data_IF_321612579128
#
_entry.id   IF_321612579128
#
_cell.length_a   1.000
_cell.length_b   1.000
_cell.length_c   1.000
_cell.angle_alpha   90.00
_cell.angle_beta   90.00
_cell.angle_gamma   90.00
#
_symmetry.space_group_name_H-M   'P 1'
#
loop_
_entity.id
_entity.type
_entity.pdbx_description
1 polymer ?
#
# COMPACT_ATOMS: atom_id res chain seq x y z
N UNK A 1 91.94 -39.27 -89.40
CA UNK A 1 91.05 -39.18 -88.75
C UNK A 1 91.70 -40.29 -87.52
N UNK A 2 92.45 -39.58 -86.59
CA UNK A 2 93.24 -40.84 -85.22
C UNK A 2 92.12 -41.15 -84.75
N UNK A 3 92.02 -43.27 -84.33
CA UNK A 3 91.55 -44.16 -83.69
C UNK A 3 91.37 -43.53 -82.23
N UNK A 4 92.50 -42.67 -81.40
CA UNK A 4 92.47 -42.09 -80.58
C UNK A 4 91.17 -40.95 -80.17
N UNK A 5 90.57 -40.28 -80.95
CA UNK A 5 89.70 -39.21 -81.44
C UNK A 5 88.42 -40.07 -81.25
N UNK A 6 87.85 -40.67 -81.57
CA UNK A 6 86.80 -41.46 -81.70
C UNK A 6 86.59 -41.98 -80.35
N UNK A 7 87.47 -42.72 -79.94
CA UNK A 7 87.40 -43.25 -78.35
C UNK A 7 87.25 -41.64 -77.57
N UNK A 8 87.65 -40.98 -77.91
CA UNK A 8 87.62 -40.16 -76.40
C UNK A 8 85.97 -39.38 -77.26
N UNK A 9 85.41 -38.63 -78.60
CA UNK A 9 84.31 -39.21 -78.74
C UNK A 9 82.95 -39.69 -78.19
N UNK A 10 83.07 -41.24 -78.18
CA UNK A 10 81.99 -42.38 -77.55
C UNK A 10 82.73 -42.22 -76.02
N UNK A 11 83.58 -42.07 -75.52
CA UNK A 11 83.76 -41.82 -74.12
C UNK A 11 82.41 -40.54 -74.20
N UNK A 12 82.32 -39.36 -74.42
CA UNK A 12 81.77 -37.97 -74.24
C UNK A 12 80.58 -38.37 -74.68
N UNK A 13 80.24 -39.02 -75.57
CA UNK A 13 78.75 -39.59 -75.62
C UNK A 13 78.36 -40.51 -74.66
N UNK A 14 78.83 -41.13 -74.11
CA UNK A 14 77.98 -42.16 -72.73
C UNK A 14 77.87 -41.36 -71.66
N UNK A 15 78.88 -40.17 -71.89
CA UNK A 15 78.89 -39.56 -70.09
C UNK A 15 78.00 -38.48 -70.51
N UNK A 16 78.00 -37.88 -71.68
CA UNK A 16 76.47 -37.16 -72.12
C UNK A 16 75.22 -37.61 -71.81
N UNK A 17 75.05 -39.29 -72.13
CA UNK A 17 74.17 -40.13 -72.32
C UNK A 17 73.67 -39.80 -70.64
N UNK A 18 74.52 -40.95 -70.17
CA UNK A 18 74.58 -41.26 -68.42
C UNK A 18 74.03 -39.80 -67.52
N UNK A 19 74.98 -38.69 -67.85
CA UNK A 19 74.48 -37.37 -67.38
C UNK A 19 73.10 -36.87 -68.01
N UNK A 20 72.03 -37.23 -68.81
CA UNK A 20 71.12 -36.75 -69.38
C UNK A 20 70.10 -37.74 -69.04
N UNK A 21 70.45 -38.89 -68.33
CA UNK A 21 69.73 -39.94 -67.91
C UNK A 21 69.46 -39.67 -66.05
N UNK A 22 70.78 -39.23 -65.79
CA UNK A 22 70.46 -38.80 -64.70
C UNK A 22 69.64 -37.55 -64.23
N UNK A 23 69.90 -36.48 -64.90
CA UNK A 23 69.04 -35.24 -64.97
C UNK A 23 67.61 -35.82 -65.21
N UNK A 24 67.10 -36.69 -65.95
CA UNK A 24 65.45 -37.23 -66.36
C UNK A 24 65.33 -37.41 -64.98
N UNK A 25 66.07 -37.92 -64.39
CA UNK A 25 65.20 -39.09 -63.44
C UNK A 25 65.64 -37.99 -62.58
N UNK A 26 66.01 -37.46 -62.03
CA UNK A 26 66.16 -36.42 -60.94
C UNK A 26 64.70 -35.25 -61.22
N UNK A 27 64.52 -35.18 -62.75
CA UNK A 27 63.50 -34.08 -63.29
C UNK A 27 62.42 -34.82 -62.74
N UNK A 28 62.11 -36.22 -63.17
CA UNK A 28 61.21 -37.11 -62.81
C UNK A 28 60.94 -36.86 -61.34
N UNK A 29 61.58 -37.82 -60.51
CA UNK A 29 61.70 -37.58 -58.63
C UNK A 29 61.20 -35.85 -58.15
N UNK A 30 61.60 -34.65 -58.56
CA UNK A 30 61.21 -33.35 -58.55
C UNK A 30 59.80 -33.28 -59.20
N UNK A 31 59.40 -33.83 -59.84
CA UNK A 31 58.06 -33.60 -60.85
C UNK A 31 56.76 -34.87 -59.40
N UNK A 32 57.21 -35.59 -59.48
CA UNK A 32 56.58 -36.59 -58.37
C UNK A 32 56.37 -35.71 -57.00
N UNK A 33 57.32 -34.95 -56.44
CA UNK A 33 57.65 -34.30 -55.23
C UNK A 33 56.72 -33.02 -55.15
N UNK A 34 56.73 -32.15 -56.23
CA UNK A 34 55.89 -31.59 -56.96
C UNK A 34 54.80 -32.21 -56.95
N UNK A 35 54.48 -32.67 -57.51
CA UNK A 35 52.76 -32.98 -57.33
C UNK A 35 52.25 -33.96 -56.24
N UNK A 36 53.09 -34.18 -55.37
CA UNK A 36 52.50 -34.73 -54.27
C UNK A 36 52.48 -33.03 -52.88
N UNK A 37 53.23 -32.29 -53.42
CA UNK A 37 52.91 -31.29 -52.55
C UNK A 37 51.62 -30.54 -53.04
N UNK A 38 51.05 -30.54 -54.53
CA UNK A 38 50.59 -29.53 -55.09
C UNK A 38 49.33 -30.25 -54.19
N UNK A 39 49.04 -31.57 -54.04
CA UNK A 39 47.86 -33.03 -53.80
C UNK A 39 47.40 -31.99 -51.68
N UNK A 40 48.87 -32.38 -51.28
CA UNK A 40 48.83 -31.89 -50.01
C UNK A 40 48.46 -30.72 -49.80
N UNK A 41 48.65 -29.49 -50.62
CA UNK A 41 48.54 -28.15 -50.30
C UNK A 41 46.96 -27.78 -50.53
N UNK A 42 46.05 -28.43 -51.67
CA UNK A 42 44.53 -28.39 -52.14
C UNK A 42 43.49 -29.59 -50.99
N UNK A 43 44.46 -30.22 -50.16
CA UNK A 43 43.79 -31.06 -49.03
C UNK A 43 43.92 -30.02 -47.47
N UNK A 44 45.04 -29.21 -47.42
CA UNK A 44 45.17 -28.23 -46.31
C UNK A 44 44.00 -26.44 -46.50
N UNK A 45 44.33 -26.48 -48.00
CA UNK A 45 43.04 -25.11 -48.42
C UNK A 45 41.45 -25.78 -48.34
N UNK A 46 41.14 -26.65 -48.32
CA UNK A 46 39.89 -27.21 -48.35
C UNK A 46 39.27 -27.45 -46.66
N UNK A 47 40.55 -27.80 -45.81
CA UNK A 47 40.65 -28.17 -44.65
C UNK A 47 40.58 -26.88 -44.04
N UNK A 48 41.62 -25.35 -44.19
CA UNK A 48 41.09 -24.60 -43.65
C UNK A 48 39.58 -23.60 -44.08
N UNK A 49 39.35 -23.82 -45.59
CA UNK A 49 38.02 -23.11 -45.54
C UNK A 49 36.37 -23.85 -44.82
N UNK A 50 36.89 -25.43 -44.34
CA UNK A 50 35.99 -26.07 -43.49
C UNK A 50 35.74 -25.38 -42.08
N UNK A 51 37.19 -25.13 -41.64
CA UNK A 51 37.76 -24.54 -40.44
C UNK A 51 37.09 -22.84 -40.15
N UNK A 52 37.37 -22.11 -41.82
CA UNK A 52 36.91 -20.53 -41.27
C UNK A 52 35.60 -21.17 -41.00
N UNK A 53 34.12 -21.73 -41.69
CA UNK A 53 33.30 -22.28 -41.72
C UNK A 53 32.64 -22.60 -40.83
N UNK A 54 33.25 -23.26 -40.18
CA UNK A 54 33.19 -23.76 -38.46
C UNK A 54 33.40 -22.39 -37.34
N UNK A 55 34.35 -21.78 -37.66
CA UNK A 55 34.63 -20.60 -36.91
C UNK A 55 33.04 -19.95 -36.86
N UNK A 56 33.09 -19.45 -37.98
CA UNK A 56 31.90 -18.37 -38.36
C UNK A 56 30.44 -19.06 -37.82
N UNK A 57 30.55 -20.40 -38.14
CA UNK A 57 29.11 -20.90 -37.66
C UNK A 57 29.45 -21.06 -35.80
N UNK A 58 30.34 -21.38 -35.55
CA UNK A 58 30.30 -21.34 -34.15
C UNK A 58 30.33 -19.69 -33.36
N UNK A 59 30.89 -18.98 -34.06
CA UNK A 59 30.69 -17.12 -33.61
C UNK A 59 29.11 -17.17 -33.56
N UNK A 60 28.24 -17.20 -34.52
CA UNK A 60 26.94 -16.94 -34.90
C UNK A 60 26.34 -17.65 -33.61
N UNK A 61 26.45 -18.79 -33.36
CA UNK A 61 26.02 -19.56 -32.30
C UNK A 61 26.17 -18.74 -31.20
N UNK A 62 27.56 -18.13 -30.67
CA UNK A 62 28.02 -18.06 -29.28
C UNK A 62 27.47 -16.44 -29.25
N UNK A 63 26.82 -15.90 -30.38
CA UNK A 63 26.39 -14.59 -30.34
C UNK A 63 24.79 -15.11 -30.26
N UNK A 64 24.03 -15.38 -30.63
CA UNK A 64 23.21 -15.72 -30.60
C UNK A 64 22.56 -16.30 -29.04
N UNK A 65 23.47 -17.34 -28.40
CA UNK A 65 23.35 -17.82 -27.12
C UNK A 65 23.54 -16.27 -25.88
N UNK A 66 24.52 -16.21 -26.73
CA UNK A 66 24.46 -14.37 -25.67
C UNK A 66 23.49 -13.79 -25.54
N UNK A 67 22.96 -13.51 -27.12
CA UNK A 67 21.76 -12.22 -26.77
C UNK A 67 20.47 -12.50 -26.52
N UNK A 68 20.32 -14.39 -26.16
CA UNK A 68 19.41 -15.05 -25.42
C UNK A 68 19.39 -15.14 -23.79
N UNK A 69 21.03 -15.36 -23.73
CA UNK A 69 21.06 -15.27 -22.24
C UNK A 69 20.80 -13.62 -21.66
N UNK A 70 21.21 -12.60 -22.40
CA UNK A 70 20.56 -10.97 -21.72
C UNK A 70 19.60 -11.13 -21.40
N UNK A 71 18.69 -11.32 -22.77
CA UNK A 71 16.71 -11.14 -23.00
C UNK A 71 16.58 -11.87 -21.37
N UNK A 72 16.87 -13.18 -21.65
CA UNK A 72 16.27 -14.14 -19.90
C UNK A 72 16.88 -13.01 -19.00
N UNK A 73 17.83 -12.66 -18.95
CA UNK A 73 18.56 -11.86 -17.65
C UNK A 73 17.61 -10.95 -17.46
N UNK A 74 17.19 -10.23 -18.34
CA UNK A 74 16.53 -9.06 -18.09
C UNK A 74 15.15 -9.66 -17.57
N UNK A 75 14.26 -10.16 -17.90
CA UNK A 75 13.35 -10.98 -17.80
C UNK A 75 13.20 -11.09 -16.29
N UNK A 76 14.06 -11.74 -16.00
CA UNK A 76 14.71 -12.59 -14.78
C UNK A 76 14.91 -11.26 -13.64
N UNK A 77 15.14 -10.27 -13.96
CA UNK A 77 15.70 -9.28 -12.94
C UNK A 77 14.31 -8.71 -12.94
N UNK A 78 13.48 -8.23 -13.96
CA UNK A 78 11.91 -7.72 -14.13
C UNK A 78 10.78 -8.28 -13.62
N UNK A 79 11.06 -9.91 -13.39
CA UNK A 79 10.08 -10.56 -12.61
C UNK A 79 10.81 -10.96 -11.31
N UNK A 80 12.05 -10.97 -10.86
CA UNK A 80 12.46 -10.54 -9.74
C UNK A 80 12.49 -9.39 -8.90
N UNK A 81 12.12 -8.32 -9.94
CA UNK A 81 11.84 -7.18 -8.89
C UNK A 81 10.18 -6.86 -8.86
N UNK A 82 9.63 -7.62 -9.57
CA UNK A 82 8.33 -7.31 -9.38
C UNK A 82 7.63 -8.50 -8.23
N UNK A 83 7.93 -9.45 -8.21
CA UNK A 83 7.73 -10.47 -7.32
C UNK A 83 8.57 -10.27 -5.87
N UNK A 84 9.00 -8.88 -5.74
CA UNK A 84 9.89 -8.73 -4.39
C UNK A 84 9.16 -8.11 -3.47
N UNK A 85 8.56 -8.69 -2.59
CA UNK A 85 7.82 -8.37 -1.57
C UNK A 85 7.95 -7.63 0.14
N UNK A 86 9.31 -6.94 -0.69
CA UNK A 86 10.21 -6.36 0.59
C UNK A 86 9.76 -4.84 0.96
N UNK A 87 9.19 -4.64 1.75
CA UNK A 87 8.51 -3.10 2.37
C UNK A 87 9.34 -2.72 2.91
N UNK A 88 8.61 -1.50 2.32
CA UNK A 88 9.55 0.03 2.80
C UNK A 88 9.59 0.22 4.17
N UNK A 89 8.58 0.13 4.91
CA UNK A 89 8.42 0.40 6.07
C UNK A 89 7.68 -0.74 6.73
N UNK A 90 8.24 -1.05 8.30
CA UNK A 90 7.62 -1.93 9.18
C UNK A 90 5.99 -2.21 9.64
N UNK A 91 5.51 -3.16 9.97
CA UNK A 91 4.33 -3.01 10.66
C UNK A 91 3.87 -2.40 12.13
N UNK A 92 5.28 -2.16 12.84
CA UNK A 92 5.09 -1.72 13.79
C UNK A 92 5.55 0.16 13.78
N UNK A 93 5.83 0.59 12.43
CA UNK A 93 5.71 1.52 12.02
C UNK A 93 4.31 2.40 11.46
N UNK A 94 3.77 0.91 10.87
CA UNK A 94 2.15 1.37 10.50
C UNK A 94 1.15 1.35 11.44
N UNK A 95 1.46 0.42 12.49
CA UNK A 95 0.51 0.78 14.01
C UNK A 95 0.80 1.93 14.39
N UNK A 96 2.28 2.45 14.89
CA UNK A 96 2.42 3.91 15.01
C UNK A 96 1.77 4.87 14.30
N UNK A 97 1.88 4.86 13.04
CA UNK A 97 1.07 6.25 12.15
C UNK A 97 -0.11 5.79 12.25
N UNK A 98 -1.26 5.33 12.58
CA UNK A 98 -2.85 4.70 12.46
C UNK A 98 -3.30 5.43 14.43
N UNK A 99 -2.15 4.99 14.90
CA UNK A 99 -2.44 5.20 16.55
C UNK A 99 -2.20 6.89 16.74
N UNK A 100 -0.80 7.68 15.82
CA UNK A 100 -1.29 8.90 15.43
C UNK A 100 -2.27 9.52 14.91
N UNK A 101 -3.38 9.13 14.09
CA UNK A 101 -4.18 9.77 13.64
C UNK A 101 -5.55 9.31 14.25
N UNK A 102 -5.49 8.53 15.09
CA UNK A 102 -6.57 8.37 16.01
C UNK A 102 -5.93 9.60 17.05
N UNK A 103 -4.99 9.76 18.08
CA UNK A 103 -4.05 11.04 18.86
C UNK A 103 -5.41 12.52 17.71
N UNK A 104 -4.46 12.53 16.88
CA UNK A 104 -5.31 13.33 16.22
C UNK A 104 -6.95 14.12 15.75
N UNK A 105 -7.51 12.80 15.72
CA UNK A 105 -8.97 12.91 15.60
C UNK A 105 -9.69 13.42 16.64
N UNK A 106 -8.46 12.31 17.87
CA UNK A 106 -9.04 12.83 19.21
C UNK A 106 -8.84 14.36 19.81
N UNK A 107 -7.59 15.17 19.54
CA UNK A 107 -7.51 16.29 19.84
C UNK A 107 -8.26 17.35 19.29
N UNK A 108 -8.75 16.79 17.61
CA UNK A 108 -9.69 17.98 16.84
C UNK A 108 -10.95 17.55 17.74
N UNK A 109 -11.88 16.52 17.96
CA UNK A 109 -12.78 16.43 18.86
C UNK A 109 -13.24 16.96 19.83
N UNK A 110 -11.33 17.23 20.87
CA UNK A 110 -11.69 17.42 22.42
C UNK A 110 -11.34 19.44 22.25
N UNK A 111 -10.57 19.80 20.97
CA UNK A 111 -10.78 21.28 20.65
C UNK A 111 -11.91 21.68 20.66
N UNK A 112 -12.47 21.11 19.59
CA UNK A 112 -13.96 20.90 19.15
C UNK A 112 -15.49 21.39 20.10
N UNK A 113 -15.17 20.41 20.66
CA UNK A 113 -16.32 19.93 22.15
C UNK A 113 -15.76 21.11 23.39
N UNK A 114 -14.49 21.53 23.55
CA UNK A 114 -14.34 22.65 24.13
C UNK A 114 -14.85 24.41 23.65
N UNK A 115 -14.92 24.25 22.35
CA UNK A 115 -14.99 25.51 21.89
C UNK A 115 -16.71 25.79 21.97
N UNK A 116 -17.66 24.69 21.69
CA UNK A 116 -18.86 25.06 21.41
C UNK A 116 -19.90 25.48 22.46
N UNK A 117 -20.87 27.00 21.43
CA UNK A 117 -21.61 27.40 22.22
C UNK A 117 -23.13 27.11 21.72
N UNK A 118 -23.90 27.25 22.66
CA UNK A 118 -25.76 27.20 22.30
C UNK A 118 -25.76 28.12 21.48
N UNK A 119 -26.44 27.38 20.34
CA UNK A 119 -27.35 28.87 19.39
C UNK A 119 -28.31 29.55 19.85
N UNK A 120 -28.26 30.68 19.69
CA UNK A 120 -29.43 32.03 19.80
C UNK A 120 -30.23 32.02 18.68
N UNK A 121 -30.10 31.71 17.67
CA UNK A 121 -31.65 31.55 16.47
C UNK A 121 -32.02 30.32 16.33
N UNK A 122 -33.30 30.32 16.24
CA UNK A 122 -34.38 29.02 15.96
C UNK A 122 -33.63 28.51 14.61
N UNK A 123 -33.62 26.93 14.40
CA UNK A 123 -32.78 26.15 13.92
C UNK A 123 -33.30 26.73 12.44
N UNK A 124 -32.78 25.97 11.29
CA UNK A 124 -33.25 25.88 9.58
C UNK A 124 -34.51 25.60 9.41
N UNK A 125 -35.43 25.71 8.40
CA UNK A 125 -36.63 25.38 8.46
C UNK A 125 -37.20 23.67 8.91
N UNK A 126 -38.29 23.67 9.63
CA UNK A 126 -38.56 22.58 10.31
C UNK A 126 -38.12 20.79 9.43
N UNK A 127 -38.79 21.42 7.94
CA UNK A 127 -38.53 20.55 6.61
C UNK A 127 -37.06 20.08 6.61
N UNK A 128 -35.66 21.16 6.80
CA UNK A 128 -34.60 21.21 6.15
C UNK A 128 -34.12 20.07 7.48
N UNK A 129 -34.70 20.28 9.05
CA UNK A 129 -33.93 19.79 10.24
C UNK A 129 -34.13 18.08 10.09
N UNK A 130 -35.59 17.71 9.51
CA UNK A 130 -35.71 16.20 9.29
C UNK A 130 -35.28 15.42 8.55
N UNK A 131 -34.49 16.30 7.41
CA UNK A 131 -33.65 15.67 6.64
C UNK A 131 -32.00 15.63 6.63
N UNK A 132 -31.57 16.41 7.57
CA UNK A 132 -30.64 16.80 8.55
C UNK A 132 -30.55 15.46 9.64
N UNK A 133 -31.63 15.33 9.93
CA UNK A 133 -31.81 14.29 11.39
C UNK A 133 -31.46 13.09 10.62
N UNK A 134 -32.49 12.57 9.51
CA UNK A 134 -32.23 11.14 8.95
C UNK A 134 -31.04 11.16 8.30
N UNK A 135 -30.21 12.00 7.56
CA UNK A 135 -28.53 12.29 7.16
C UNK A 135 -27.93 11.38 8.42
N UNK A 136 -28.05 12.12 9.94
CA UNK A 136 -27.34 11.79 10.93
C UNK A 136 -27.66 10.51 11.93
N UNK A 137 -28.63 9.68 11.36
CA UNK A 137 -28.88 8.42 11.93
C UNK A 137 -28.67 7.54 10.91
N UNK A 138 -28.48 8.05 9.52
CA UNK A 138 -27.54 6.94 8.71
C UNK A 138 -26.03 7.30 8.89
N UNK A 139 -25.64 8.26 9.35
CA UNK A 139 -24.10 8.46 9.49
C UNK A 139 -23.65 7.74 11.01
N UNK A 140 -24.25 8.20 11.89
CA UNK A 140 -23.89 8.08 13.49
C UNK A 140 -24.54 7.23 13.82
N UNK A 141 -25.75 6.44 13.59
CA UNK A 141 -26.51 5.45 14.42
C UNK A 141 -27.68 6.27 14.94
N UNK A 142 -29.09 5.73 15.00
CA UNK A 142 -30.63 6.20 15.48
C UNK A 142 -29.93 6.83 16.79
N UNK A 143 -29.45 5.71 17.80
CA UNK A 143 -29.15 6.59 19.37
C UNK A 143 -28.06 7.75 19.56
N UNK A 144 -27.51 7.86 18.63
CA UNK A 144 -26.78 8.97 18.44
C UNK A 144 -27.45 10.23 18.08
N UNK A 145 -28.28 9.82 16.93
CA UNK A 145 -28.85 10.95 16.14
C UNK A 145 -30.14 11.50 17.29
N UNK A 146 -31.04 10.49 18.01
CA UNK A 146 -31.74 10.71 18.84
C UNK A 146 -31.30 11.84 20.42
N UNK A 147 -30.31 11.49 20.91
CA UNK A 147 -30.06 12.14 21.72
C UNK A 147 -29.23 13.68 21.54
N UNK A 148 -29.17 13.80 20.29
CA UNK A 148 -28.47 14.94 19.74
C UNK A 148 -29.97 15.81 19.95
N UNK A 149 -30.79 14.93 19.06
CA UNK A 149 -32.00 16.10 18.52
C UNK A 149 -33.11 16.33 20.28
N UNK A 150 -32.41 15.94 21.45
CA UNK A 150 -32.86 15.72 22.92
C UNK A 150 -32.02 16.83 23.74
N UNK A 151 -30.50 17.67 22.92
CA UNK A 151 -30.02 18.39 23.67
C UNK A 151 -30.69 20.17 23.92
N UNK A 152 -30.36 20.40 25.29
CA UNK A 152 -31.29 21.76 24.98
C UNK A 152 -31.11 22.64 24.47
N UNK A 153 -31.67 23.59 23.66
CA UNK A 153 -31.90 24.56 22.32
C UNK A 153 -31.71 25.99 23.35
N UNK A 154 -31.53 26.10 24.50
CA UNK A 154 -31.66 26.94 25.36
C UNK A 154 -30.71 27.82 25.76
N UNK A 155 -30.28 29.09 25.56
CA UNK A 155 -28.83 29.69 26.16
C UNK A 155 -28.56 29.42 27.57
N UNK A 156 -29.85 28.95 28.77
CA UNK A 156 -29.26 28.60 29.99
C UNK A 156 -28.17 27.50 30.38
N UNK A 157 -27.96 27.02 29.08
CA UNK A 157 -27.67 25.26 29.58
C UNK A 157 -26.54 25.44 28.68
N UNK A 158 -25.04 25.11 29.20
CA UNK A 158 -23.75 24.64 28.46
C UNK A 158 -24.00 23.59 27.44
N UNK A 159 -23.55 23.65 26.47
CA UNK A 159 -23.56 22.25 25.85
C UNK A 159 -22.66 21.27 26.79
N UNK A 160 -23.04 19.92 26.39
CA UNK A 160 -22.57 18.86 27.25
C UNK A 160 -21.34 18.94 26.19
N UNK A 161 -20.34 19.11 26.43
CA UNK A 161 -18.62 19.45 26.03
C UNK A 161 -18.41 17.86 25.78
N UNK A 162 -18.59 16.60 26.69
CA UNK A 162 -18.10 15.57 26.68
C UNK A 162 -18.89 14.66 25.47
N UNK A 163 -20.10 15.02 25.43
CA UNK A 163 -21.14 14.63 24.08
C UNK A 163 -20.80 14.47 22.86
N UNK A 164 -20.46 16.06 23.16
CA UNK A 164 -19.81 17.09 21.73
C UNK A 164 -18.79 16.47 21.03
N UNK A 165 -17.41 15.97 22.09
CA UNK A 165 -16.69 14.83 21.84
C UNK A 165 -16.70 13.70 21.40
N UNK A 166 -17.54 13.10 21.94
CA UNK A 166 -17.30 11.73 21.38
C UNK A 166 -18.54 11.33 20.63
N UNK A 167 -19.11 12.44 19.89
CA UNK A 167 -19.91 12.24 18.77
C UNK A 167 -19.26 13.31 17.87
N UNK A 168 -18.18 13.92 17.56
CA UNK A 168 -17.31 14.69 16.71
C UNK A 168 -16.17 13.46 16.23
N UNK A 169 -16.01 12.93 17.39
CA UNK A 169 -14.52 11.70 16.93
C UNK A 169 -15.36 10.68 16.65
N UNK A 170 -16.57 10.22 16.65
CA UNK A 170 -16.99 9.14 15.68
C UNK A 170 -17.31 9.84 14.35
N UNK A 171 -17.59 10.58 14.21
CA UNK A 171 -17.99 11.67 12.94
C UNK A 171 -16.46 11.28 11.80
N UNK A 172 -15.36 11.91 12.79
CA UNK A 172 -14.13 11.92 12.12
C UNK A 172 -13.41 10.98 11.79
N UNK A 173 -13.72 9.70 12.46
CA UNK A 173 -13.23 8.51 12.57
C UNK A 173 -13.69 7.87 11.19
N UNK A 174 -15.18 7.92 11.60
CA UNK A 174 -16.07 7.49 10.23
C UNK A 174 -15.32 8.01 8.90
N UNK A 175 -14.90 9.33 9.10
CA UNK A 175 -14.58 10.43 7.52
C UNK A 175 -13.06 9.45 7.29
N UNK A 176 -12.58 9.70 8.26
CA UNK A 176 -11.21 9.11 8.27
C UNK A 176 -11.30 7.50 7.68
N UNK A 177 -11.46 6.33 8.63
CA UNK A 177 -12.17 5.22 7.41
C UNK A 177 -12.21 5.23 5.91
N UNK A 178 -13.38 6.14 5.83
CA UNK A 178 -13.91 6.08 4.45
C UNK A 178 -12.92 6.68 3.42
N UNK A 179 -11.97 7.80 3.76
CA UNK A 179 -11.09 8.07 2.87
C UNK A 179 -9.36 7.24 2.78
N UNK A 180 -9.91 6.74 3.80
CA UNK A 180 -8.18 5.40 3.91
C UNK A 180 -8.82 4.30 3.09
N UNK A 181 -9.63 4.01 2.79
CA UNK A 181 -10.19 2.77 2.40
C UNK A 181 -10.35 2.70 0.92
N UNK A 182 -10.78 4.12 0.75
CA UNK A 182 -11.56 4.61 -0.55
C UNK A 182 -10.30 4.40 -2.24
N UNK A 183 -11.10 3.70 -3.12
CA UNK A 183 -9.75 3.53 -4.07
C UNK A 183 -10.11 4.72 -5.15
N UNK A 184 -10.92 5.03 -4.57
CA UNK A 184 -11.55 6.09 -5.71
C UNK A 184 -12.85 7.42 -5.32
N UNK A 185 -12.76 8.79 -5.58
CA UNK A 185 -13.67 10.02 -5.12
C UNK A 185 -14.71 9.39 -5.71
N UNK A 186 -14.88 9.34 -6.99
CA UNK A 186 -16.20 8.27 -7.27
C UNK A 186 -16.43 6.85 -6.72
N UNK A 187 -17.72 6.86 -6.77
CA UNK A 187 -18.51 5.64 -6.13
C UNK A 187 -18.35 4.64 -6.90
N UNK A 188 -19.13 4.33 -8.20
CA UNK A 188 -18.87 3.41 -8.74
C UNK A 188 -17.41 2.74 -9.28
N UNK A 189 -16.40 3.58 -9.44
CA UNK A 189 -15.13 3.42 -9.59
C UNK A 189 -14.67 2.86 -8.51
N UNK A 190 -14.80 3.40 -7.29
CA UNK A 190 -14.65 2.46 -5.95
C UNK A 190 -15.36 1.34 -5.90
N UNK A 191 -16.62 0.85 -6.27
CA UNK A 191 -16.84 -0.23 -6.12
C UNK A 191 -16.15 -1.15 -6.81
N UNK A 192 -16.42 -0.73 -7.86
CA UNK A 192 -15.80 -1.69 -9.47
C UNK A 192 -14.27 -2.25 -9.05
N UNK A 193 -13.01 -1.10 -8.44
CA UNK A 193 -11.66 -1.49 -8.38
C UNK A 193 -11.85 -1.88 -6.88
N UNK A 194 -12.56 -1.90 -6.07
CA UNK A 194 -12.90 -2.83 -4.98
C UNK A 194 -13.21 -4.29 -5.21
N UNK A 195 -14.00 -4.54 -5.96
CA UNK A 195 -14.17 -6.06 -6.99
C UNK A 195 -13.05 -6.79 -7.71
N UNK A 196 -12.73 -5.82 -8.02
CA UNK A 196 -11.67 -6.10 -9.16
C UNK A 196 -10.36 -6.65 -8.27
N UNK A 197 -10.02 -5.76 -7.42
CA UNK A 197 -9.37 -6.18 -5.85
C UNK A 197 -9.35 -7.64 -5.50
N UNK A 198 -10.63 -7.31 -5.01
CA UNK A 198 -11.23 -9.11 -4.19
C UNK A 198 -10.91 -10.03 -5.25
N UNK A 199 -10.79 -10.37 -6.79
CA UNK A 199 -10.75 -11.18 -7.26
C UNK A 199 -9.39 -11.31 -7.45
N UNK A 200 -8.44 -10.47 -7.53
CA UNK A 200 -7.04 -10.78 -7.88
C UNK A 200 -6.67 -11.43 -6.39
N UNK A 201 -7.16 -10.68 -5.36
CA UNK A 201 -6.75 -11.16 -4.30
C UNK A 201 -6.66 -12.69 -4.33
N UNK A 202 -8.41 -13.17 -4.32
CA UNK A 202 -8.50 -13.85 -3.99
C UNK A 202 -8.07 -15.22 -4.90
N UNK A 203 -7.51 -14.84 -6.04
CA UNK A 203 -7.10 -15.99 -6.83
C UNK A 203 -5.48 -16.11 -7.24
N UNK A 204 -4.73 -14.96 -6.77
CA UNK A 204 -3.19 -14.60 -7.15
C UNK A 204 -2.56 -14.83 -5.76
N UNK A 205 -1.24 -15.00 -5.69
CA UNK A 205 -0.31 -14.42 -4.76
C UNK A 205 0.05 -13.25 -4.08
N UNK A 206 -0.12 -13.58 -3.09
CA UNK A 206 0.16 -12.20 -2.21
C UNK A 206 1.11 -11.10 -3.16
N UNK A 207 2.22 -11.09 -3.67
CA UNK A 207 3.15 -11.01 -4.20
C UNK A 207 2.42 -10.20 -5.06
N UNK A 208 1.65 -10.73 -6.31
CA UNK A 208 1.10 -10.35 -7.05
C UNK A 208 0.12 -9.09 -6.74
N UNK A 209 -1.07 -9.61 -6.18
CA UNK A 209 -2.35 -8.63 -5.26
C UNK A 209 -1.68 -7.42 -4.64
N UNK A 210 -0.66 -7.60 -3.95
CA UNK A 210 -0.11 -6.34 -3.02
C UNK A 210 0.34 -5.31 -4.18
N UNK A 211 1.17 -5.91 -5.41
CA UNK A 211 1.69 -5.06 -6.20
C UNK A 211 0.89 -4.34 -6.94
N UNK A 212 -0.25 -5.30 -7.76
CA UNK A 212 -1.45 -4.58 -8.36
C UNK A 212 -2.01 -3.32 -7.40
N UNK A 213 -2.44 -3.52 -6.24
CA UNK A 213 -2.66 -2.72 -5.11
C UNK A 213 -1.94 -1.47 -5.50
N UNK A 214 -0.57 -1.78 -5.32
CA UNK A 214 0.59 -0.43 -5.09
C UNK A 214 0.66 0.09 -6.24
N UNK A 215 0.69 -0.48 -7.33
CA UNK A 215 0.54 0.21 -8.84
C UNK A 215 -1.01 1.09 -9.12
N UNK A 216 -1.88 0.36 -9.09
CA UNK A 216 -3.29 1.17 -9.15
C UNK A 216 -3.31 1.82 -7.97
N UNK A 217 -2.76 2.19 -7.06
CA UNK A 217 -2.94 3.61 -5.71
C UNK A 217 -1.92 4.87 -6.29
N UNK A 218 -1.21 4.10 -7.05
CA UNK A 218 -0.04 5.08 -7.38
C UNK A 218 -0.35 5.69 -8.41
N UNK A 219 -1.63 5.04 -9.53
CA UNK A 219 -2.13 5.81 -10.74
C UNK A 219 -3.38 6.58 -10.52
N UNK A 220 -3.48 5.98 -9.36
CA UNK A 220 -5.02 6.50 -8.61
C UNK A 220 -5.12 7.39 -7.62
N UNK A 221 -4.98 9.16 -8.08
CA UNK A 221 -4.82 10.03 -7.13
C UNK A 221 -5.90 10.68 -6.43
N UNK A 222 -6.52 10.35 -5.28
CA UNK A 222 -7.18 10.66 -4.60
C UNK A 222 -7.33 12.20 -4.43
N UNK A 223 -8.08 12.99 -5.31
CA UNK A 223 -7.85 14.35 -4.90
C UNK A 223 -8.57 14.54 -3.71
N UNK A 224 -7.56 15.79 -2.31
CA UNK A 224 -8.18 16.49 -1.22
C UNK A 224 -8.70 17.26 -1.23
N UNK A 225 -8.98 17.68 -2.56
CA UNK A 225 -9.58 19.43 -2.46
C UNK A 225 -11.28 19.20 -1.73
N UNK A 226 -11.80 18.28 -2.24
CA UNK A 226 -13.21 18.46 -1.27
C UNK A 226 -13.62 17.81 -0.22
N UNK A 227 -12.32 17.83 0.87
CA UNK A 227 -11.93 17.06 1.95
C UNK A 227 -12.74 18.14 3.03
N UNK A 228 -12.12 19.25 2.92
CA UNK A 228 -12.44 20.29 4.03
C UNK A 228 -14.08 20.69 4.57
N UNK A 229 -14.57 20.70 2.77
CA UNK A 229 -16.21 21.18 2.45
C UNK A 229 -16.70 20.00 2.92
N UNK A 230 -16.41 18.49 2.31
CA UNK A 230 -17.10 17.35 3.40
C UNK A 230 -16.91 17.46 4.81
N UNK A 231 -16.00 17.54 5.16
CA UNK A 231 -15.87 17.37 6.73
C UNK A 231 -16.62 18.45 7.71
N UNK A 232 -16.65 19.60 7.00
CA UNK A 232 -17.09 21.11 7.55
C UNK A 232 -19.07 20.69 7.54
N UNK A 233 -19.43 20.76 6.00
CA UNK A 233 -20.55 20.46 6.06
C UNK A 233 -21.07 19.16 6.78
N UNK A 234 -20.42 18.01 7.70
CA UNK A 234 -20.77 16.84 8.39
C UNK A 234 -21.05 17.91 9.85
N UNK A 235 -20.04 18.71 10.05
CA UNK A 235 -19.98 18.90 11.47
C UNK A 235 -21.26 19.99 11.68
N UNK A 236 -21.46 20.63 10.65
CA UNK A 236 -22.42 21.73 10.71
C UNK A 236 -23.78 21.08 10.91
N UNK A 237 -24.03 20.09 9.98
CA UNK A 237 -25.00 18.94 10.16
C UNK A 237 -25.48 18.75 11.81
N UNK A 238 -23.86 18.19 12.32
CA UNK A 238 -24.19 17.94 13.66
C UNK A 238 -24.34 18.87 14.72
N UNK A 239 -24.29 20.10 14.49
CA UNK A 239 -24.21 21.61 15.20
C UNK A 239 -25.86 21.67 15.15
N UNK A 240 -26.50 21.69 13.82
CA UNK A 240 -27.96 22.15 13.47
C UNK A 240 -28.61 21.20 14.05
N UNK A 241 -28.71 19.98 14.45
CA UNK A 241 -29.28 18.95 15.02
C UNK A 241 -29.02 18.96 16.46
N UNK A 242 -28.26 19.34 17.46
CA UNK A 242 -27.96 19.56 18.43
C UNK A 242 -28.17 21.29 18.94
N UNK A 243 -28.36 22.17 18.07
CA UNK A 243 -28.74 23.45 18.60
C UNK A 243 -27.04 23.57 18.81
N UNK A 244 -25.90 23.65 18.27
CA UNK A 244 -24.48 24.04 18.69
C UNK A 244 -24.08 25.14 17.61
N UNK A 245 -23.09 26.28 18.06
CA UNK A 245 -22.25 27.04 17.42
C UNK A 245 -21.30 27.06 17.82
N UNK A 246 -20.37 27.53 16.66
CA UNK A 246 -18.77 27.96 17.43
C UNK A 246 -19.29 29.87 17.66
N UNK A 247 -18.22 30.13 18.67
CA UNK A 247 -18.57 31.37 19.59
C UNK A 247 -18.00 32.62 18.81
N UNK A 248 -17.32 32.14 17.43
CA UNK A 248 -16.36 33.41 16.74
C UNK A 248 -15.68 32.38 15.48
N UNK A 249 -14.99 33.82 14.21
CA UNK A 249 -14.40 33.46 12.86
C UNK A 249 -13.11 32.48 13.39
N UNK A 250 -12.13 32.68 14.60
CA UNK A 250 -10.88 32.61 15.20
C UNK A 250 -10.60 31.17 15.59
N UNK A 251 -12.01 30.66 15.79
CA UNK A 251 -11.96 29.30 15.90
C UNK A 251 -12.00 27.94 15.02
N UNK A 252 -13.29 28.88 14.25
CA UNK A 252 -13.24 28.40 12.61
C UNK A 252 -12.14 28.02 11.87
N UNK A 253 -10.79 29.29 12.06
CA UNK A 253 -9.54 28.93 11.41
C UNK A 253 -8.73 28.31 11.94
N UNK A 254 -8.74 28.23 13.47
CA UNK A 254 -7.76 27.36 14.41
C UNK A 254 -8.59 25.87 14.08
N UNK A 255 -9.51 25.51 13.59
CA UNK A 255 -10.18 24.21 13.18
C UNK A 255 -9.68 23.80 11.73
N UNK A 256 -9.80 24.66 10.95
CA UNK A 256 -9.31 24.33 9.26
C UNK A 256 -7.99 24.05 9.23
N UNK A 257 -7.14 24.73 10.69
CA UNK A 257 -5.20 24.54 10.55
C UNK A 257 -5.54 22.93 11.09
N UNK A 258 -6.09 22.95 11.85
CA UNK A 258 -5.84 21.14 11.92
C UNK A 258 -6.56 20.25 10.89
N UNK A 259 -7.57 20.63 10.34
CA UNK A 259 -8.07 19.52 9.34
C UNK A 259 -6.83 19.25 8.08
N UNK A 260 -6.09 20.39 7.99
CA UNK A 260 -4.69 19.99 7.13
C UNK A 260 -4.14 19.38 7.95
N UNK A 261 -3.48 18.76 9.17
CA UNK A 261 -3.04 18.01 9.63
C UNK A 261 -3.63 16.59 9.61
N UNK A 262 -4.37 16.56 10.07
CA UNK A 262 -5.80 14.89 9.48
C UNK A 262 -5.24 14.88 8.28
N UNK A 263 -5.52 15.49 7.33
CA UNK A 263 -5.93 15.23 5.61
C UNK A 263 -3.98 14.56 5.28
N UNK A 264 -2.91 15.33 6.12
CA UNK A 264 -1.97 14.81 5.79
C UNK A 264 -1.83 13.42 6.14
N UNK A 265 -1.78 13.21 7.48
CA UNK A 265 -2.16 11.97 8.41
C UNK A 265 -2.61 10.70 7.41
N UNK A 266 -4.35 11.34 6.74
CA UNK A 266 -5.01 10.51 5.88
C UNK A 266 -4.27 9.70 4.77
N UNK A 267 -3.67 11.09 4.64
CA UNK A 267 -2.71 10.72 2.66
C UNK A 267 -1.35 9.78 2.78
N UNK A 268 -0.83 9.91 4.31
CA UNK A 268 0.59 9.00 4.49
C UNK A 268 0.03 8.03 4.70
N UNK A 269 -1.55 7.54 5.64
CA UNK A 269 -1.96 6.37 5.92
C UNK A 269 -1.93 5.47 4.63
N UNK A 270 -2.67 6.34 4.08
CA UNK A 270 -3.26 5.51 2.43
C UNK A 270 -1.58 5.20 1.33
N UNK A 271 -0.90 6.16 1.81
CA UNK A 271 0.40 5.67 0.73
C UNK A 271 0.90 4.34 1.53
N UNK A 272 1.27 4.09 3.14
CA UNK A 272 1.93 3.13 3.64
C UNK A 272 0.76 1.65 2.95
N UNK A 273 -0.59 2.02 3.53
CA UNK A 273 -1.46 0.69 3.18
C UNK A 273 -1.70 -0.07 2.00
N UNK A 274 -1.32 1.55 0.95
CA UNK A 274 -1.21 1.18 -0.25
C UNK A 274 -0.12 0.45 -1.36
N UNK A 275 0.85 1.49 -1.20
CA UNK A 275 1.79 1.14 -2.06
C UNK A 275 3.00 0.66 -1.37
N UNK A 276 3.30 1.11 0.33
CA UNK A 276 4.37 0.66 0.84
C UNK A 276 4.68 -0.31 1.59
N UNK A 277 3.61 -1.07 1.88
CA UNK A 277 3.67 -2.55 2.40
C UNK A 277 2.51 -3.62 1.63
N UNK A 278 3.20 -4.17 0.81
CA UNK A 278 2.48 -5.22 -0.02
C UNK A 278 2.91 -6.83 0.37
N UNK A 279 3.98 -7.69 1.46
CA UNK A 279 4.25 -8.05 2.15
C UNK A 279 3.35 -9.06 2.77
N UNK A 280 1.73 -8.11 2.56
CA UNK A 280 0.53 -8.55 3.32
C UNK A 280 -0.61 -7.30 3.30
N UNK A 281 -1.57 -7.86 3.18
CA UNK A 281 -3.08 -6.98 3.06
C UNK A 281 -3.20 -6.00 4.64
N UNK A 282 -2.88 -5.05 5.14
CA UNK A 282 -3.31 -4.14 5.95
C UNK A 282 -4.44 -3.67 5.69
N UNK A 283 -5.51 -3.37 6.47
CA UNK A 283 -6.68 -2.72 6.88
C UNK A 283 -7.23 -2.04 7.89
N UNK A 284 -7.43 -0.62 7.57
CA UNK A 284 -8.25 -0.23 8.59
C UNK A 284 -9.23 -0.59 8.87
N UNK A 285 -9.62 -0.65 10.69
CA UNK A 285 -10.91 -1.62 10.80
C UNK A 285 -11.83 -0.65 11.87
N UNK A 286 -12.98 -0.35 11.39
CA UNK A 286 -14.26 0.15 12.94
C UNK A 286 -15.27 -1.04 13.28
N UNK A 287 -15.62 -1.30 14.06
CA UNK A 287 -17.01 -1.79 14.40
C UNK A 287 -17.98 -1.51 13.88
N UNK A 288 -18.86 -2.37 13.61
CA UNK A 288 -20.12 -2.12 13.01
C UNK A 288 -20.91 -1.16 14.45
N UNK A 289 -21.45 -0.23 14.20
CA UNK A 289 -22.72 -0.20 15.46
C UNK A 289 -23.43 -0.87 15.92
N UNK A 290 -24.44 -1.23 16.74
CA UNK A 290 -24.94 -2.22 17.39
C UNK A 290 -24.33 -3.57 17.25
N UNK A 291 -23.33 -3.43 17.04
CA UNK A 291 -22.09 -4.50 17.03
C UNK A 291 -22.24 -5.47 18.68
N UNK A 292 -22.97 -6.59 19.12
CA UNK A 292 -22.28 -7.14 20.62
C UNK A 292 -20.67 -6.78 20.88
N UNK A 293 -20.63 -6.14 21.82
CA UNK A 293 -19.05 -6.14 22.57
C UNK A 293 -18.20 -6.94 22.85
N UNK A 294 -16.83 -7.57 22.30
CA UNK A 294 -15.99 -8.28 22.07
C UNK A 294 -14.84 -7.65 22.94
N UNK A 295 -14.58 -7.82 23.83
CA UNK A 295 -13.05 -7.55 24.31
C UNK A 295 -11.89 -8.48 23.69
N UNK A 296 -11.94 -9.25 23.02
CA UNK A 296 -11.25 -10.05 21.72
C UNK A 296 -10.92 -9.17 21.16
N UNK A 297 -12.28 -8.51 20.33
CA UNK A 297 -11.69 -7.71 19.10
C UNK A 297 -11.81 -6.24 19.12
N UNK A 298 -12.02 -5.44 20.38
CA UNK A 298 -12.39 -4.18 20.52
C UNK A 298 -12.39 -3.52 22.45
N UNK A 299 -11.89 -2.49 22.34
CA UNK A 299 -11.31 -2.41 23.42
C UNK A 299 -12.74 -0.60 24.04
N UNK A 300 -13.07 -0.91 25.30
CA UNK A 300 -14.05 -0.06 25.45
C UNK A 300 -13.76 0.80 25.81
N UNK A 301 -13.94 2.28 25.34
CA UNK A 301 -13.78 3.46 25.62
C UNK A 301 -14.67 4.36 27.20
N UNK A 302 -13.51 4.89 27.69
CA UNK A 302 -14.13 5.65 29.03
C UNK A 302 -14.56 4.30 30.16
N UNK A 303 -14.10 3.73 29.90
CA UNK A 303 -13.83 2.62 31.19
C UNK A 303 -12.63 3.16 32.46
N UNK A 304 -12.11 3.64 32.35
CA UNK A 304 -11.17 4.13 33.06
C UNK A 304 -11.72 5.20 33.91
N UNK A 305 -11.95 4.18 35.27
CA UNK A 305 -12.60 4.71 36.29
C UNK A 305 -13.90 4.12 37.17
N UNK A 306 -13.91 3.24 36.21
CA UNK A 306 -14.80 2.29 36.89
C UNK A 306 -14.13 1.17 37.67
N UNK A 307 -13.63 1.67 38.81
CA UNK A 307 -13.13 0.82 40.36
C UNK A 307 -13.47 -0.65 39.94
N UNK A 308 -12.66 -2.10 39.94
CA UNK A 308 -12.50 -2.92 40.31
C UNK A 308 -13.85 -4.17 40.45
N UNK A 309 -14.25 -5.07 39.22
CA UNK A 309 -14.61 -6.16 39.17
C UNK A 309 -16.35 -5.97 39.33
N UNK A 310 -17.40 -4.77 38.54
CA UNK A 310 -18.40 -5.18 37.99
C UNK A 310 -17.35 -5.84 36.31
N UNK A 311 -18.47 -6.76 35.91
CA UNK A 311 -18.62 -7.43 34.41
C UNK A 311 -18.88 -6.24 33.24
N UNK A 312 -18.38 -6.57 32.52
CA UNK A 312 -18.14 -6.06 31.63
C UNK A 312 -19.35 -5.42 31.30
N UNK A 313 -20.33 -4.63 31.41
CA UNK A 313 -21.69 -4.54 30.85
C UNK A 313 -21.90 -5.33 29.39
N UNK A 314 -22.62 -6.28 29.13
CA UNK A 314 -23.35 -6.60 28.27
C UNK A 314 -23.72 -5.57 27.03
N UNK A 315 -22.87 -5.36 26.32
CA UNK A 315 -23.61 -3.84 25.67
C UNK A 315 -23.27 -3.85 23.65
N UNK A 316 -24.32 -2.94 23.00
CA UNK A 316 -24.12 -3.09 21.92
C UNK A 316 -22.60 -1.53 21.99
N UNK A 317 -22.09 -1.56 20.69
CA UNK A 317 -21.14 -0.53 19.96
C UNK A 317 -22.37 0.71 19.70
N UNK A 318 -22.05 1.88 20.09
CA UNK A 318 -22.64 2.91 19.58
C UNK A 318 -22.45 3.35 18.87
N UNK A 319 -20.80 3.78 18.61
CA UNK A 319 -20.03 4.65 17.70
C UNK A 319 -18.10 3.94 18.38
N UNK A 320 -17.32 4.17 17.46
CA UNK A 320 -16.02 3.69 17.32
C UNK A 320 -15.32 4.92 17.22
N UNK A 321 -14.41 5.05 18.15
CA UNK A 321 -13.85 6.68 18.36
C UNK A 321 -12.54 6.88 18.22
N UNK A 322 -11.90 5.30 18.21
CA UNK A 322 -10.25 4.75 17.91
C UNK A 322 -10.30 3.21 16.93
N UNK A 323 -10.14 4.20 15.18
CA UNK A 323 -9.69 3.23 14.60
C UNK A 323 -8.55 1.65 14.80
N UNK A 324 -9.31 0.71 14.68
CA UNK A 324 -8.00 -0.58 14.73
C UNK A 324 -7.46 -0.48 13.66
N UNK A 325 -6.37 -1.63 13.40
CA UNK A 325 -5.93 -2.20 12.54
C UNK A 325 -5.75 -3.61 12.38
N UNK A 326 -6.29 -4.22 11.34
CA UNK A 326 -5.91 -5.35 10.92
C UNK A 326 -4.96 -5.94 10.01
N UNK A 327 -4.04 -6.95 10.00
CA UNK A 327 -4.05 -8.17 9.11
C UNK A 327 -5.18 -8.92 8.51
N UNK A 328 -5.08 -8.93 7.06
CA UNK A 328 -5.91 -9.53 5.94
C UNK A 328 -5.61 -10.42 5.37
N UNK A 329 -5.87 -12.21 5.71
CA UNK A 329 -5.35 -13.06 4.95
C UNK A 329 -6.15 -13.90 4.50
N UNK A 330 -5.29 -14.68 3.38
CA UNK A 330 -6.93 -15.78 2.56
C UNK A 330 -6.90 -16.84 3.63
N UNK A 331 -8.12 -17.83 4.15
CA UNK A 331 -7.91 -18.84 4.88
C UNK A 331 -7.64 -19.63 4.24
N UNK A 332 -6.84 -20.80 3.94
CA UNK A 332 -6.88 -21.82 3.19
C UNK A 332 -8.11 -22.53 2.99
N UNK A 333 -8.35 -22.60 1.82
CA UNK A 333 -9.60 -23.34 1.46
C UNK A 333 -10.73 -22.91 1.36
N UNK A 334 -10.98 -21.59 2.07
CA UNK A 334 -11.72 -21.05 2.15
C UNK A 334 -11.77 -19.48 1.52
N UNK A 335 -13.35 -19.03 0.65
CA UNK A 335 -13.43 -17.45 0.33
C UNK A 335 -13.31 -16.93 1.60
N UNK A 336 -13.36 -17.25 3.11
CA UNK A 336 -13.57 -16.41 3.98
C UNK A 336 -12.14 -15.86 4.49
N UNK A 337 -11.36 -14.37 4.76
CA UNK A 337 -10.42 -13.93 4.91
C UNK A 337 -10.94 -13.75 6.92
N UNK A 338 -9.32 -14.23 7.22
CA UNK A 338 -8.82 -14.67 8.55
C UNK A 338 -8.05 -13.32 8.73
N UNK A 339 -8.43 -12.94 9.62
CA UNK A 339 -8.38 -10.98 10.26
C UNK A 339 -6.86 -11.67 11.46
N UNK A 340 -6.30 -10.75 11.10
CA UNK A 340 -5.18 -10.83 12.70
C UNK A 340 -4.84 -9.19 13.05
N UNK A 341 -5.36 -8.57 14.50
CA UNK A 341 -5.18 -7.94 14.89
C UNK A 341 -4.31 -6.95 15.36
N UNK A 342 -3.53 -6.36 14.69
CA UNK A 342 -2.50 -5.63 15.18
C UNK A 342 -2.67 -4.18 16.36
N UNK A 343 -4.23 -3.62 15.85
CA UNK A 343 -4.46 -2.42 16.73
C UNK A 343 -5.94 -2.95 16.90
N UNK A 344 -6.18 -2.60 18.10
CA UNK A 344 -7.58 -2.90 18.71
C UNK A 344 -8.31 -1.66 18.25
N UNK A 345 -9.54 -1.45 17.23
CA UNK A 345 -10.37 -0.46 17.46
C UNK A 345 -10.99 -0.27 19.05
N UNK A 346 -11.05 1.07 19.33
CA UNK A 346 -11.64 1.63 20.69
C UNK A 346 -12.71 2.13 20.50
N UNK A 347 -14.16 1.20 20.68
CA UNK A 347 -15.82 1.48 20.84
C UNK A 347 -15.84 2.45 22.06
N UNK A 348 -16.98 3.23 21.92
CA UNK A 348 -17.94 3.75 22.61
C UNK A 348 -19.38 2.80 22.81
N UNK A 349 -19.85 2.42 23.94
CA UNK A 349 -20.91 1.15 24.51
C UNK A 349 -22.17 2.17 24.48
N UNK A 350 -23.17 1.76 23.72
CA UNK A 350 -24.38 2.14 24.19
C UNK A 350 -24.72 2.77 25.32
N UNK A 351 -24.66 2.07 26.64
CA UNK A 351 -24.47 2.04 28.09
C UNK A 351 -24.02 3.35 28.47
N UNK A 352 -22.00 3.13 27.84
CA UNK A 352 -21.66 4.34 28.61
C UNK A 352 -21.72 5.93 27.90
N UNK A 353 -22.27 5.72 26.85
CA UNK A 353 -23.08 6.54 25.66
C UNK A 353 -24.15 7.70 26.68
N UNK A 354 -25.08 6.52 26.83
CA UNK A 354 -26.06 7.22 27.94
C UNK A 354 -26.22 7.58 28.94
N UNK A 355 -25.16 7.28 30.03
CA UNK A 355 -24.64 7.92 31.14
C UNK A 355 -23.92 9.05 30.98
N UNK A 356 -23.25 9.19 29.26
CA UNK A 356 -22.72 10.68 29.25
C UNK A 356 -24.19 11.52 28.94
N UNK A 357 -25.16 11.35 28.57
CA UNK A 357 -26.06 11.98 28.82
C UNK A 357 -26.87 12.85 29.88
N UNK A 358 -26.59 12.36 30.51
CA UNK A 358 -27.34 12.57 32.03
C UNK A 358 -26.12 12.86 33.21
N UNK A 359 -24.92 13.60 33.08
CA UNK A 359 -23.30 13.48 33.66
C UNK A 359 -24.40 13.63 35.31
N UNK A 360 -23.93 13.04 36.29
CA UNK A 360 -24.51 12.99 37.74
C UNK A 360 -24.44 14.47 37.92
N UNK A 361 -25.09 15.05 38.70
CA UNK A 361 -25.38 16.27 39.31
C UNK A 361 -24.53 16.23 40.70
N UNK A 362 -23.45 17.18 39.88
CA UNK A 362 -22.25 17.33 41.18
C UNK A 362 -20.44 17.02 40.82
N UNK A 363 -20.18 16.31 39.26
CA UNK A 363 -18.95 16.46 39.44
C UNK A 363 -18.74 17.04 38.17
N UNK A 364 -18.33 18.31 38.66
CA UNK A 364 -17.64 19.67 38.05
C UNK A 364 -16.25 19.43 38.10
N UNK A 365 -15.61 18.06 37.37
CA UNK A 365 -14.21 18.25 37.30
C UNK A 365 -13.58 19.17 36.95
N UNK A 366 -12.37 19.91 37.17
CA UNK A 366 -11.75 21.03 37.05
C UNK A 366 -11.28 20.81 35.72
N UNK A 367 -11.10 21.61 34.44
CA UNK A 367 -10.31 21.84 33.41
C UNK A 367 -8.81 20.72 33.81
N UNK A 368 -8.28 21.47 34.74
CA UNK A 368 -7.02 20.74 35.02
C UNK A 368 -7.45 19.28 35.72
N UNK A 369 -8.15 19.07 36.26
CA UNK A 369 -8.05 17.53 36.70
C UNK A 369 -8.69 16.57 35.54
N UNK A 370 -9.05 17.04 34.36
CA UNK A 370 -9.41 16.36 33.62
C UNK A 370 -8.01 15.70 32.25
N UNK A 371 -7.82 17.11 32.52
CA UNK A 371 -6.01 17.44 31.41
C UNK A 371 -4.86 16.31 32.20
N UNK A 372 -5.07 16.10 33.55
CA UNK A 372 -4.61 15.28 34.28
C UNK A 372 -4.59 14.03 34.30
N UNK A 373 -5.85 13.51 34.58
CA UNK A 373 -6.49 12.41 34.16
C UNK A 373 -5.94 11.92 32.74
N UNK A 374 -5.89 12.36 31.66
CA UNK A 374 -5.55 12.11 30.67
C UNK A 374 -4.19 11.91 30.41
N UNK A 375 -3.09 13.22 30.77
CA UNK A 375 -1.69 13.04 30.50
C UNK A 375 -1.66 11.56 31.50
N UNK A 376 -2.36 10.81 32.79
CA UNK A 376 -0.91 9.71 33.52
C UNK A 376 -1.89 8.72 32.72
N UNK A 377 -2.86 8.73 32.29
CA UNK A 377 -3.39 7.95 31.55
C UNK A 377 -2.08 7.04 29.88
N UNK A 378 -1.43 8.35 29.73
CA UNK A 378 -0.72 8.01 28.72
C UNK A 378 0.67 7.80 28.97
N UNK A 379 1.39 8.37 30.53
CA UNK A 379 2.68 8.49 30.80
C UNK A 379 2.69 6.47 31.19
N UNK A 380 1.72 6.27 31.57
CA UNK A 380 2.24 4.79 32.69
C UNK A 380 1.82 3.66 30.96
N UNK A 381 2.24 3.66 29.48
CA UNK A 381 2.44 3.29 28.80
C UNK A 381 3.24 3.04 28.16
N UNK A 382 4.15 4.07 28.29
CA UNK A 382 5.60 4.18 27.90
C UNK A 382 6.84 3.06 28.26
#
# INVERSE_FOLDING_TARGET
MDDGTRNYIRSLEERIEAQGAAVRDREAETAETIQSLLEDNEILQQRNQQLEWEIDSLRDRLQDATALSDARGKELIGAQTFLSTADTISISEVVSKVAALNEEVFQISAFLGDCLICRHEPPTAEQDLQEIFETMQRRLGTEIAFALSQQPHTEEKEPNRLLAQMVLQINLVKFCYRKIRAWHSDIELHHLLGDIFRGIRSSQQQAVSGRWRALTRSEIELSSEKWENEVTASISKIFDVAGWDFPGPEQRTSFQRQLSTLFNAIKEIRLVLGQQFTSADLEVRIPRTNMVYDPSLMDEAYSEGRASKKEVKAGEVAGTIEMGLVRVQPLQGSEHLQEEILLKPKVLLGPTFRDALHPPSGTSYSREERHERIHRSFEEKN
#
